data_IF_070338481061
#
_entry.id   IF_070338481061
#
_cell.length_a   1.000
_cell.length_b   1.000
_cell.length_c   1.000
_cell.angle_alpha   90.00
_cell.angle_beta   90.00
_cell.angle_gamma   90.00
#
_symmetry.space_group_name_H-M   'P 1'
#
loop_
_entity.id
_entity.type
_entity.pdbx_description
1 polymer ?
#
# COMPACT_ATOMS: atom_id res chain seq x y z
N UNK A 1 -10.18 -3.07 -24.44
CA UNK A 1 -9.17 -2.34 -23.96
C UNK A 1 -8.46 -3.56 -22.70
N UNK A 2 -7.46 -3.52 -22.69
CA UNK A 2 -7.28 -5.15 -22.05
C UNK A 2 -6.43 -4.71 -21.44
N UNK A 3 -6.66 -4.24 -20.16
CA UNK A 3 -6.68 -4.54 -18.66
C UNK A 3 -5.05 -5.17 -18.66
N UNK A 4 -3.17 -4.16 -18.42
CA UNK A 4 -2.57 -4.47 -18.06
C UNK A 4 -1.25 -3.55 -17.74
N UNK A 5 -1.35 -3.42 -16.46
CA UNK A 5 -0.16 -3.41 -16.25
C UNK A 5 1.13 -3.96 -15.22
N UNK A 6 0.74 -4.85 -14.60
CA UNK A 6 1.93 -6.31 -14.81
C UNK A 6 0.84 -7.40 -15.80
N UNK A 7 1.34 -7.79 -16.57
CA UNK A 7 0.50 -8.65 -17.25
C UNK A 7 1.23 -9.79 -16.46
N UNK A 8 0.02 -10.61 -15.73
CA UNK A 8 0.32 -12.25 -15.12
C UNK A 8 1.28 -12.51 -14.98
N UNK A 9 2.70 -11.74 -14.79
CA UNK A 9 3.81 -12.55 -14.06
C UNK A 9 3.36 -13.40 -12.75
N UNK A 10 4.42 -14.81 -12.48
CA UNK A 10 4.52 -14.99 -11.36
C UNK A 10 5.16 -14.47 -10.31
N UNK A 11 6.02 -13.27 -10.83
CA UNK A 11 7.51 -12.54 -10.49
C UNK A 11 7.39 -11.43 -9.97
N UNK A 12 8.05 -10.93 -8.81
CA UNK A 12 8.02 -9.88 -8.56
C UNK A 12 9.01 -8.63 -9.35
N UNK A 13 8.64 -7.94 -9.91
CA UNK A 13 8.59 -6.70 -10.27
C UNK A 13 8.97 -5.70 -9.84
N UNK A 14 10.41 -4.91 -9.66
CA UNK A 14 10.11 -3.38 -8.62
C UNK A 14 9.18 -2.54 -9.76
N UNK A 15 8.58 -1.39 -8.85
CA UNK A 15 7.63 -0.62 -9.43
C UNK A 15 8.95 0.83 -9.68
N UNK A 16 8.57 1.69 -10.16
CA UNK A 16 9.05 2.80 -10.13
C UNK A 16 8.36 3.55 -9.13
N UNK A 17 9.32 5.17 -9.23
CA UNK A 17 8.95 5.96 -8.37
C UNK A 17 7.05 6.01 -8.87
N UNK A 18 7.02 6.88 -10.17
CA UNK A 18 5.93 7.18 -10.93
C UNK A 18 4.56 6.37 -10.75
N UNK A 19 4.84 4.96 -10.61
CA UNK A 19 3.61 3.72 -10.86
C UNK A 19 3.29 3.66 -9.14
N UNK A 20 4.23 3.77 -8.54
CA UNK A 20 3.97 3.62 -6.44
C UNK A 20 3.33 4.99 -6.58
N UNK A 21 3.49 5.84 -7.10
CA UNK A 21 2.38 6.89 -7.07
C UNK A 21 0.90 6.50 -7.18
N UNK A 22 0.99 5.87 -8.61
CA UNK A 22 -0.59 6.15 -9.09
C UNK A 22 -1.29 4.85 -8.56
N UNK A 23 0.18 3.25 -8.07
CA UNK A 23 -0.85 2.55 -7.32
C UNK A 23 -1.44 3.06 -6.13
N UNK A 24 -0.77 4.09 -5.19
CA UNK A 24 -1.31 4.69 -3.81
C UNK A 24 -2.35 5.19 -4.24
N UNK A 25 -2.77 6.60 -5.12
CA UNK A 25 -3.55 7.35 -5.86
C UNK A 25 -5.25 5.74 -5.78
N UNK A 26 -4.44 4.73 -6.30
CA UNK A 26 -5.82 3.73 -7.37
C UNK A 26 -5.91 3.06 -5.58
N UNK A 27 -5.25 3.14 -5.08
CA UNK A 27 -5.27 2.08 -3.41
C UNK A 27 -6.68 3.27 -2.38
N UNK A 28 -5.79 4.46 -2.43
CA UNK A 28 -6.65 5.46 -2.23
C UNK A 28 -8.57 5.54 -2.45
N UNK A 29 -8.82 5.59 -3.56
CA UNK A 29 -10.00 5.30 -4.61
C UNK A 29 -10.17 4.07 -4.10
N UNK A 30 -9.88 3.04 -3.75
CA UNK A 30 -10.65 1.75 -3.24
C UNK A 30 -10.93 1.71 -2.22
N UNK A 31 -9.94 1.54 -1.51
CA UNK A 31 -10.28 2.17 0.29
C UNK A 31 -11.78 3.15 0.26
N UNK A 32 -11.25 4.25 -0.12
CA UNK A 32 -12.75 5.35 -0.27
C UNK A 32 -14.18 4.84 -0.78
N UNK A 33 -13.57 3.83 -1.99
CA UNK A 33 -14.91 3.57 -2.51
C UNK A 33 -16.00 2.44 -1.91
N UNK A 34 -15.02 1.26 -0.64
CA UNK A 34 -15.62 0.38 0.05
C UNK A 34 -16.22 1.25 1.31
N UNK A 35 -15.61 2.38 1.56
CA UNK A 35 -15.95 3.00 3.12
C UNK A 35 -14.98 1.93 4.04
N UNK A 36 -13.57 1.71 3.47
CA UNK A 36 -13.00 1.51 4.34
C UNK A 36 -12.64 2.39 5.82
N UNK A 37 -12.41 2.19 7.16
CA UNK A 37 -11.52 2.99 7.80
C UNK A 37 -10.29 2.41 8.16
N UNK A 38 -9.21 2.91 7.00
CA UNK A 38 -7.69 2.45 6.56
C UNK A 38 -7.26 3.64 6.13
N UNK A 39 -6.41 4.17 6.75
CA UNK A 39 -5.10 5.16 6.14
C UNK A 39 -4.37 4.51 5.43
N UNK A 40 -3.69 4.33 4.20
CA UNK A 40 -2.83 3.93 3.38
C UNK A 40 -1.42 4.69 4.04
N UNK A 41 -0.53 3.70 4.67
CA UNK A 41 0.81 4.45 4.86
C UNK A 41 1.76 4.28 4.05
N UNK A 42 2.10 2.94 3.35
CA UNK A 42 2.84 2.57 2.38
C UNK A 42 2.55 1.53 1.22
N UNK A 43 3.10 1.82 0.28
CA UNK A 43 2.86 0.79 -0.43
C UNK A 43 4.03 -0.66 -1.00
N UNK A 44 3.35 -1.85 -1.27
CA UNK A 44 4.68 -3.08 -1.69
C UNK A 44 5.25 -1.97 -3.17
N UNK A 45 6.69 -2.10 -3.54
CA UNK A 45 6.98 -1.68 -4.60
C UNK A 45 7.22 -3.42 -5.17
N UNK A 46 7.05 -4.06 -5.01
CA UNK A 46 6.73 -5.43 -5.96
C UNK A 46 5.49 -6.14 -6.23
N UNK A 47 4.06 -5.23 -5.42
CA UNK A 47 3.42 -6.84 -5.56
C UNK A 47 1.69 -5.15 -5.18
N UNK A 48 1.44 -4.72 -6.35
CA UNK A 48 0.48 -3.60 -6.25
C UNK A 48 -0.70 -3.38 -5.32
N UNK A 49 -1.23 -5.04 -4.45
CA UNK A 49 -2.44 -5.00 -3.95
C UNK A 49 -2.02 -5.66 -2.33
N UNK A 50 -0.45 -5.60 -2.14
CA UNK A 50 0.06 -5.51 -1.18
C UNK A 50 0.43 -4.21 0.03
N UNK A 51 -0.19 -3.95 0.70
CA UNK A 51 -0.03 -2.44 1.20
C UNK A 51 0.25 -2.73 2.64
N UNK A 52 1.22 -1.10 3.34
CA UNK A 52 0.82 -1.10 5.01
C UNK A 52 -0.53 -0.04 5.08
N UNK A 53 -1.44 -0.14 6.06
CA UNK A 53 -2.34 0.96 6.30
C UNK A 53 -2.53 0.99 7.69
N UNK A 54 -2.90 2.12 7.76
CA UNK A 54 -3.42 2.47 9.87
C UNK A 54 -4.87 2.09 9.64
N UNK A 55 -5.00 1.44 10.68
CA UNK A 55 -6.96 1.30 11.42
C UNK A 55 -7.36 2.57 11.71
N UNK A 56 -7.97 3.05 11.52
CA UNK A 56 -8.40 4.43 11.74
C UNK A 56 -10.22 4.39 13.04
N UNK A 57 -10.31 2.76 13.45
CA UNK A 57 -11.32 2.74 13.76
C UNK A 57 -11.00 1.01 14.49
N UNK A 58 -12.33 1.44 15.80
CA UNK A 58 -12.23 -0.56 15.99
C UNK A 58 -10.98 -0.23 17.47
N UNK A 59 -11.02 -1.45 17.94
CA UNK A 59 -10.04 -1.83 19.06
C UNK A 59 -8.30 -1.79 18.86
N UNK A 60 -8.17 -1.47 17.49
CA UNK A 60 -6.92 -1.54 16.63
C UNK A 60 -6.70 -0.30 16.52
N UNK A 61 -7.48 1.08 16.37
CA UNK A 61 -7.22 2.04 15.79
C UNK A 61 -5.82 2.95 16.22
N UNK A 62 -5.12 3.21 15.32
CA UNK A 62 -4.01 3.70 15.51
C UNK A 62 -2.85 3.06 15.18
N UNK A 63 -2.88 1.20 14.75
CA UNK A 63 -2.25 0.41 14.64
C UNK A 63 -1.98 0.15 13.24
N UNK A 64 -0.63 -0.17 12.82
CA UNK A 64 -0.52 -0.12 11.53
C UNK A 64 -0.56 -2.11 11.05
N UNK A 65 -0.98 -2.35 9.94
CA UNK A 65 -1.40 -3.86 9.53
C UNK A 65 -1.06 -3.84 7.93
N UNK A 66 -0.57 -5.21 7.73
CA UNK A 66 -0.69 -5.61 6.21
C UNK A 66 -2.01 -5.70 6.03
N UNK A 67 -2.25 -5.34 4.48
CA UNK A 67 -3.90 -5.40 4.10
C UNK A 67 -3.83 -6.19 2.13
N UNK A 68 -4.31 -6.76 2.01
CA UNK A 68 -4.60 -6.93 0.98
C UNK A 68 -5.62 -6.88 0.16
N UNK A 69 -5.46 -5.95 -1.24
CA UNK A 69 -6.55 -5.82 -1.77
C UNK A 69 -7.00 -7.02 -2.63
N UNK A 70 -8.48 -7.52 -2.27
CA UNK A 70 -8.89 -8.55 -3.57
C UNK A 70 -9.70 -8.03 -4.64
N UNK A 71 -9.61 -8.33 -6.07
CA UNK A 71 -10.44 -8.14 -7.23
C UNK A 71 -11.47 -8.05 -7.55
N UNK A 72 -12.31 -8.79 -7.05
CA UNK A 72 -13.77 -9.00 -7.69
C UNK A 72 -14.34 -9.59 -6.22
N UNK A 73 -15.76 -9.14 -5.43
CA UNK A 73 -15.60 -7.61 -4.76
C UNK A 73 -14.59 -7.07 -4.50
N UNK A 74 -14.44 -6.03 -4.29
CA UNK A 74 -13.16 -5.23 -3.87
C UNK A 74 -13.16 -5.25 -2.23
N UNK A 75 -12.59 -6.39 -1.84
CA UNK A 75 -12.11 -6.93 -0.66
C UNK A 75 -10.93 -6.42 0.00
N UNK A 76 -10.36 -5.86 1.36
CA UNK A 76 -10.07 -5.55 2.20
C UNK A 76 -9.33 -6.25 2.90
N UNK A 77 -8.58 -7.49 3.05
CA UNK A 77 -8.25 -8.24 4.10
C UNK A 77 -7.13 -7.97 4.80
N UNK A 78 -7.87 -7.71 6.24
CA UNK A 78 -6.12 -7.46 7.56
C UNK A 78 -5.56 -8.44 7.71
N UNK A 79 -4.23 -8.76 7.47
CA UNK A 79 -3.60 -10.03 7.50
C UNK A 79 -3.09 -10.10 9.10
N UNK A 80 -2.11 -9.47 8.77
CA UNK A 80 -0.95 -9.11 10.50
C UNK A 80 -1.25 -8.25 10.74
N UNK A 81 -0.33 -7.76 11.73
CA UNK A 81 0.13 -6.47 12.68
C UNK A 81 1.35 -6.43 11.97
N UNK A 82 1.52 -5.02 11.77
CA UNK A 82 3.23 -4.19 10.98
C UNK A 82 3.51 -4.17 12.10
N UNK A 83 4.56 -5.10 12.68
CA UNK A 83 5.05 -5.12 14.07
C UNK A 83 6.53 -5.24 13.70
N UNK A 84 7.80 -4.74 14.23
CA UNK A 84 8.98 -5.27 14.12
C UNK A 84 9.80 -6.28 15.46
N UNK A 85 9.76 -7.54 14.92
CA UNK A 85 10.06 -8.56 15.80
C UNK A 85 12.09 -8.10 16.35
N UNK A 86 12.13 -7.55 17.35
CA UNK A 86 13.47 -7.28 18.27
C UNK A 86 13.71 -6.37 17.27
N UNK A 87 13.39 -5.23 16.81
CA UNK A 87 14.17 -4.30 14.99
C UNK A 87 13.03 -3.22 14.89
N UNK A 88 13.69 -2.21 14.31
CA UNK A 88 12.37 -1.75 13.61
C UNK A 88 11.57 -1.82 12.52
N UNK A 89 10.42 -2.31 12.00
CA UNK A 89 9.48 -3.34 11.62
C UNK A 89 10.06 -2.48 10.04
N UNK A 90 10.15 -1.49 9.22
CA UNK A 90 10.53 -0.94 8.56
C UNK A 90 11.99 -1.43 7.56
N UNK A 91 13.00 -1.52 8.66
CA UNK A 91 13.67 -2.19 8.31
C UNK A 91 13.61 -4.14 7.89
N UNK A 92 12.94 -4.67 8.72
CA UNK A 92 12.35 -5.91 8.13
C UNK A 92 11.58 -6.00 6.68
N UNK A 93 11.00 -4.76 6.20
CA UNK A 93 10.17 -4.80 5.68
C UNK A 93 10.81 -3.92 4.52
N UNK A 94 11.97 -4.20 3.64
CA UNK A 94 12.01 -3.05 2.59
C UNK A 94 11.95 -3.51 1.37
N UNK A 95 10.49 -3.90 1.04
CA UNK A 95 9.63 -3.81 0.18
C UNK A 95 8.43 -2.59 0.24
N UNK A 96 8.24 -2.41 1.18
CA UNK A 96 7.44 -1.42 1.41
C UNK A 96 8.32 0.29 1.36
N UNK A 97 7.27 0.79 0.00
CA UNK A 97 7.67 2.43 0.74
C UNK A 97 6.66 3.25 0.93
N UNK A 98 7.14 4.09 2.08
CA UNK A 98 6.14 4.89 2.80
C UNK A 98 5.86 6.30 1.97
N UNK A 99 4.89 6.09 2.20
CA UNK A 99 4.07 7.81 1.02
C UNK A 99 4.75 8.60 0.93
N UNK A 100 4.86 9.12 2.46
CA UNK A 100 6.11 9.88 3.19
C UNK A 100 7.59 10.01 2.02
N UNK A 101 7.77 8.85 1.71
CA UNK A 101 9.18 9.52 1.06
C UNK A 101 8.73 8.88 -0.51
N UNK A 102 7.60 8.73 -0.90
CA UNK A 102 7.60 8.84 -2.43
C UNK A 102 6.63 10.82 -2.56
N UNK A 103 6.31 11.56 -1.72
CA UNK A 103 6.04 12.88 -1.73
C UNK A 103 7.30 13.96 -2.02
N UNK A 104 8.56 13.31 -1.43
CA UNK A 104 9.88 14.24 -1.97
C UNK A 104 10.21 14.49 -3.30
N UNK A 105 9.63 15.16 -4.26
CA UNK A 105 9.96 15.53 -5.69
C UNK A 105 8.31 16.20 -5.85
N UNK A 106 7.61 16.83 -5.18
CA UNK A 106 6.47 18.34 -5.44
C UNK A 106 7.23 19.18 -4.60
N UNK A 107 8.15 19.49 -4.80
CA UNK A 107 8.21 20.85 -4.71
C UNK A 107 9.63 21.51 -5.26
N UNK A 108 9.56 22.13 -5.78
CA UNK A 108 10.44 23.65 -7.16
C UNK A 108 10.12 23.34 -8.50
N UNK A 109 8.96 23.91 -8.56
CA UNK A 109 9.22 24.68 -9.77
C UNK A 109 8.49 26.12 -9.45
N UNK A 110 9.02 27.34 -9.39
CA UNK A 110 8.62 28.87 -9.45
C UNK A 110 7.49 29.15 -10.36
#
# INVERSE_FOLDING_TARGET
>A
MLDFFYRGSSRAVEASKPEMIQHAEGINEILAAVGANIELIAVNKYYKWNIIGRALSGYTAGRLYHYRVLRKPYEIRREREFIGYGGDAWEQAPNFVQLKDLEFGQMELF
#
